data_IF_740861978731
#
_entry.id   IF_740861978731
#
_cell.length_a   1.000
_cell.length_b   1.000
_cell.length_c   1.000
_cell.angle_alpha   90.00
_cell.angle_beta   90.00
_cell.angle_gamma   90.00
#
_symmetry.space_group_name_H-M   'P 1'
#
loop_
_entity.id
_entity.type
_entity.pdbx_description
1 polymer ?
#
# COMPACT_ATOMS: atom_id res chain seq x y z
N UNK A 1 -19.43 22.31 4.91
CA UNK A 1 -17.78 22.17 4.35
C UNK A 1 -18.14 22.65 2.76
N UNK A 2 -17.36 23.46 2.10
CA UNK A 2 -17.63 23.44 0.57
C UNK A 2 -17.07 22.09 0.42
N UNK A 3 -16.49 21.97 -1.23
CA UNK A 3 -16.34 20.34 -1.78
C UNK A 3 -14.62 20.60 -1.39
N UNK A 4 -14.20 21.65 -1.35
CA UNK A 4 -12.29 21.86 -1.54
C UNK A 4 -12.03 21.31 -0.14
N UNK A 5 -12.94 21.93 1.27
CA UNK A 5 -12.53 21.61 2.45
C UNK A 5 -13.06 20.25 2.43
N UNK A 6 -14.20 19.79 1.74
CA UNK A 6 -14.38 17.61 2.40
C UNK A 6 -12.77 17.67 1.59
N UNK A 7 -12.63 17.39 0.15
CA UNK A 7 -11.47 16.99 -0.49
C UNK A 7 -9.76 17.30 0.79
N UNK A 8 -9.87 18.72 1.07
CA UNK A 8 -8.50 18.94 1.75
C UNK A 8 -8.73 17.77 3.16
N UNK A 9 -9.84 17.55 3.59
CA UNK A 9 -10.39 16.70 5.03
C UNK A 9 -9.64 15.78 4.84
N UNK A 10 -10.19 15.14 3.50
CA UNK A 10 -9.86 13.86 2.89
C UNK A 10 -8.49 13.65 2.82
N UNK A 11 -7.78 13.84 2.21
CA UNK A 11 -6.09 13.75 2.21
C UNK A 11 -5.59 13.98 3.87
N UNK A 12 -6.56 14.92 4.48
CA UNK A 12 -5.83 14.45 5.61
C UNK A 12 -5.78 13.44 6.78
N UNK A 13 -7.25 12.61 6.47
CA UNK A 13 -7.71 11.60 6.68
C UNK A 13 -6.45 10.29 6.23
N UNK A 14 -6.43 10.39 4.98
CA UNK A 14 -5.33 9.74 4.13
C UNK A 14 -3.95 9.43 5.14
N UNK A 15 -3.12 10.27 5.56
CA UNK A 15 -2.12 10.80 6.16
C UNK A 15 -2.39 9.50 7.24
N UNK A 16 -3.07 9.16 8.11
CA UNK A 16 -3.28 8.10 8.99
C UNK A 16 -4.44 6.48 8.36
N UNK A 17 -4.18 7.19 7.08
CA UNK A 17 -4.87 5.38 6.86
C UNK A 17 -6.02 5.58 6.25
N UNK A 18 -6.89 6.71 5.98
CA UNK A 18 -8.10 6.64 5.63
C UNK A 18 -8.39 5.82 4.52
N UNK A 19 -7.34 5.30 3.28
CA UNK A 19 -7.36 5.08 1.99
C UNK A 19 -8.37 5.98 1.33
N UNK A 20 -9.01 7.18 1.83
CA UNK A 20 -10.06 7.79 0.71
C UNK A 20 -10.06 8.47 -0.58
N UNK A 21 -10.86 8.67 -1.74
CA UNK A 21 -10.86 9.06 -2.96
C UNK A 21 -11.20 10.63 -2.29
N UNK A 22 -10.41 11.47 -2.68
CA UNK A 22 -10.10 12.82 -2.19
C UNK A 22 -11.49 13.42 -3.43
N UNK A 23 -12.73 13.19 -3.47
CA UNK A 23 -13.78 13.62 -4.33
C UNK A 23 -14.83 14.39 -3.77
N UNK A 24 -14.10 14.57 -2.53
CA UNK A 24 -15.53 15.84 -2.21
C UNK A 24 -16.55 15.96 -1.53
N UNK A 25 -17.07 14.29 -1.27
CA UNK A 25 -17.94 13.71 -0.80
C UNK A 25 -18.03 12.83 0.35
N UNK A 26 -19.06 13.39 1.44
CA UNK A 26 -18.71 12.43 2.50
C UNK A 26 -19.58 11.04 2.30
N UNK A 27 -19.14 10.12 2.38
CA UNK A 27 -19.48 9.03 1.51
C UNK A 27 -19.57 8.24 3.66
N UNK A 28 -19.66 6.48 3.38
CA UNK A 28 -19.41 5.41 4.36
C UNK A 28 -17.69 5.34 4.45
N UNK A 29 -17.04 5.74 3.88
CA UNK A 29 -15.69 5.26 3.87
C UNK A 29 -15.21 6.60 5.15
N UNK A 30 -15.27 8.22 4.25
CA UNK A 30 -15.06 9.12 4.99
C UNK A 30 -15.62 8.90 6.62
N UNK A 31 -17.14 8.49 6.77
CA UNK A 31 -17.43 8.53 8.26
C UNK A 31 -16.70 7.42 9.14
N UNK A 32 -16.23 6.27 8.85
CA UNK A 32 -15.48 5.38 9.65
C UNK A 32 -13.88 5.92 9.69
N UNK A 33 -13.37 6.63 8.91
CA UNK A 33 -11.77 7.47 8.77
C UNK A 33 -12.55 8.33 9.97
N UNK A 34 -13.78 8.98 10.18
CA UNK A 34 -13.32 9.93 10.93
C UNK A 34 -13.49 8.91 12.75
N UNK A 35 -14.02 7.83 12.63
CA UNK A 35 -14.05 6.75 13.95
C UNK A 35 -12.48 6.49 14.11
N UNK A 36 -11.97 6.29 13.13
CA UNK A 36 -10.86 6.03 13.53
C UNK A 36 -9.46 6.75 13.34
N UNK A 37 -9.91 7.59 12.96
CA UNK A 37 -8.84 8.91 13.51
C UNK A 37 -9.35 10.15 15.10
N UNK A 38 -10.36 9.88 15.52
CA UNK A 38 -11.01 9.87 16.81
C UNK A 38 -10.28 8.74 17.57
N UNK A 39 -10.63 7.59 16.99
CA UNK A 39 -9.72 6.00 18.69
C UNK A 39 -8.27 6.54 18.39
N UNK A 40 -7.21 6.95 17.07
CA UNK A 40 -6.01 7.47 16.99
C UNK A 40 -5.53 8.29 17.99
N UNK A 41 -6.82 9.39 17.91
CA UNK A 41 -6.12 10.83 18.32
C UNK A 41 -6.56 11.29 20.36
N UNK A 42 -7.61 9.61 20.71
CA UNK A 42 -8.01 9.97 21.64
C UNK A 42 -9.37 10.78 22.08
N UNK A 43 -9.92 11.28 20.71
CA UNK A 43 -10.53 12.37 21.25
C UNK A 43 -12.00 11.90 21.57
N UNK A 44 -12.83 12.37 21.96
CA UNK A 44 -14.49 11.77 22.15
C UNK A 44 -14.80 11.02 20.67
N UNK A 45 -15.73 10.22 20.68
CA UNK A 45 -16.23 9.52 19.80
C UNK A 45 -16.99 10.52 18.82
N UNK A 46 -17.13 10.12 17.90
CA UNK A 46 -18.31 11.34 17.12
C UNK A 46 -18.58 10.56 15.63
N UNK A 47 -19.69 11.14 15.05
CA UNK A 47 -19.26 10.81 13.51
C UNK A 47 -18.98 12.33 12.69
N UNK A 48 -18.56 13.07 12.93
CA UNK A 48 -17.99 14.34 12.47
C UNK A 48 -16.85 15.03 12.45
N UNK A 49 -16.09 15.68 11.88
CA UNK A 49 -14.95 15.70 11.91
C UNK A 49 -15.00 17.63 12.29
N UNK A 50 -14.64 17.65 13.68
CA UNK A 50 -14.90 18.98 14.54
C UNK A 50 -13.69 19.79 14.26
N UNK A 51 -13.13 20.91 14.82
CA UNK A 51 -11.96 21.53 14.48
C UNK A 51 -10.60 21.03 15.60
N UNK A 52 -11.23 20.01 16.61
CA UNK A 52 -10.16 19.37 17.47
C UNK A 52 -9.41 18.02 16.61
N UNK A 53 -10.20 17.42 16.17
CA UNK A 53 -10.05 16.34 15.23
C UNK A 53 -9.38 17.13 14.20
N UNK A 54 -9.66 17.89 13.14
CA UNK A 54 -8.52 18.67 12.00
C UNK A 54 -7.74 18.97 12.17
N UNK A 55 -7.32 19.43 13.72
CA UNK A 55 -5.94 19.63 14.33
C UNK A 55 -5.33 18.88 14.45
N UNK A 56 -5.60 17.98 14.70
CA UNK A 56 -4.93 16.70 15.09
C UNK A 56 -4.24 16.23 14.06
N UNK A 57 -4.91 15.81 13.15
CA UNK A 57 -4.99 15.38 11.90
C UNK A 57 -3.73 16.33 10.68
N UNK A 58 -3.84 17.60 11.12
CA UNK A 58 -3.17 18.55 10.38
C UNK A 58 -1.78 18.46 10.75
N UNK A 59 -1.25 18.30 11.87
CA UNK A 59 -0.56 18.09 13.03
C UNK A 59 0.58 16.56 12.68
N UNK A 60 -0.40 15.29 11.86
CA UNK A 60 0.38 14.22 11.53
C UNK A 60 1.01 13.91 10.72
N UNK A 61 2.16 13.82 10.63
CA UNK A 61 3.88 13.57 9.98
C UNK A 61 2.97 13.42 8.48
N UNK A 62 3.75 13.12 7.40
CA UNK A 62 3.27 12.65 6.12
C UNK A 62 3.68 10.89 6.07
N UNK A 63 2.65 10.13 5.55
CA UNK A 63 2.82 8.68 5.94
C UNK A 63 4.64 8.44 4.74
N UNK A 64 4.98 9.26 4.41
CA UNK A 64 6.72 8.75 3.87
C UNK A 64 7.54 10.41 3.35
N UNK A 65 8.64 10.11 3.69
CA UNK A 65 9.37 11.12 3.59
C UNK A 65 9.42 11.06 1.71
N UNK A 66 9.81 10.56 1.27
CA UNK A 66 9.64 10.05 -0.22
C UNK A 66 8.86 10.61 -1.43
N UNK A 67 7.43 10.11 -0.76
CA UNK A 67 6.19 9.88 -1.50
C UNK A 67 5.53 10.76 -0.75
N UNK A 68 4.25 11.46 -1.56
CA UNK A 68 3.18 12.04 -1.47
C UNK A 68 2.14 11.20 -0.72
N UNK A 69 1.50 11.72 0.34
CA UNK A 69 0.33 10.85 0.99
C UNK A 69 -0.69 9.84 -0.06
N UNK A 70 -0.97 11.25 -1.27
CA UNK A 70 -2.14 10.65 -2.06
C UNK A 70 -1.32 9.60 -3.23
N UNK A 71 -0.10 9.51 -3.16
CA UNK A 71 1.04 8.19 -3.80
C UNK A 71 0.91 6.87 -2.94
N UNK A 72 1.09 7.21 -1.50
CA UNK A 72 1.15 6.31 -0.37
C UNK A 72 -0.66 5.54 -0.30
N UNK A 73 -1.49 6.45 -0.62
CA UNK A 73 -2.76 5.79 -0.26
C UNK A 73 -3.32 4.95 -1.58
N UNK A 74 -2.62 5.54 -2.67
CA UNK A 74 -2.78 4.61 -4.26
C UNK A 74 -2.07 3.19 -4.11
N UNK A 75 -0.82 3.47 -3.35
CA UNK A 75 -0.09 2.22 -3.17
C UNK A 75 -0.97 1.12 -2.45
N UNK A 76 -1.33 1.74 -1.35
CA UNK A 76 -1.83 1.02 -0.06
C UNK A 76 -3.55 0.15 -0.73
N UNK A 77 -4.03 1.15 -1.70
CA UNK A 77 -5.06 0.78 -1.94
C UNK A 77 -5.29 -0.68 -3.73
N UNK A 78 -4.12 -0.22 -3.78
CA UNK A 78 -3.59 -1.26 -4.95
C UNK A 78 -2.94 -2.97 -4.37
N UNK A 79 -2.60 -2.52 -3.16
CA UNK A 79 -2.07 -4.03 -2.39
C UNK A 79 -2.92 -4.53 -1.74
N UNK A 80 -3.82 -3.60 -0.70
CA UNK A 80 -5.13 -4.02 -0.18
C UNK A 80 -6.54 -4.41 -0.89
N UNK A 81 -6.56 -4.30 -1.94
CA UNK A 81 -8.32 -3.92 -2.75
C UNK A 81 -9.04 -2.73 -2.19
N UNK A 82 -8.73 -1.79 -1.15
CA UNK A 82 -9.42 -0.91 -0.74
C UNK A 82 -9.57 -1.54 0.62
N UNK A 83 -10.17 -0.64 1.09
CA UNK A 83 -11.00 -0.58 2.67
C UNK A 83 -11.42 -1.56 2.98
N UNK A 84 -12.27 -1.62 2.63
CA UNK A 84 -13.78 -2.47 2.26
C UNK A 84 -13.48 -3.80 2.30
N UNK A 85 -12.81 -4.31 1.14
CA UNK A 85 -11.78 -5.52 1.19
C UNK A 85 -11.22 -5.75 1.83
N UNK A 86 -9.90 -5.26 2.58
CA UNK A 86 -9.21 -5.20 4.04
C UNK A 86 -10.00 -5.24 5.12
N UNK A 87 -10.92 -5.08 5.50
CA UNK A 87 -12.07 -5.44 6.88
C UNK A 87 -12.67 -6.64 6.39
N UNK A 88 -13.27 -6.84 5.67
CA UNK A 88 -14.15 -8.02 5.12
C UNK A 88 -12.98 -9.37 4.78
N UNK A 89 -11.57 -9.03 3.98
CA UNK A 89 -11.52 -10.20 3.88
C UNK A 89 -9.46 -10.52 4.45
N UNK A 90 -9.11 -9.46 4.46
CA UNK A 90 -7.84 -9.10 4.69
C UNK A 90 -7.19 -8.63 6.37
N UNK A 91 -8.29 -8.78 6.65
CA UNK A 91 -8.19 -8.81 8.37
C UNK A 91 -7.64 -9.38 9.19
N UNK A 92 -8.15 -10.81 8.72
CA UNK A 92 -7.60 -12.29 9.01
C UNK A 92 -5.93 -12.44 8.71
N UNK A 93 -4.87 -13.26 9.14
CA UNK A 93 -4.12 -14.53 9.32
C UNK A 93 -4.44 -14.79 7.19
N UNK A 94 -3.90 -14.50 6.50
CA UNK A 94 -3.92 -15.36 5.19
C UNK A 94 -2.62 -16.01 4.56
N UNK A 95 -2.98 -16.99 4.23
CA UNK A 95 -1.98 -18.00 3.11
C UNK A 95 -1.89 -17.98 1.84
N UNK A 96 -1.43 -17.05 1.21
CA UNK A 96 -1.40 -16.44 -0.27
C UNK A 96 -1.25 -17.75 -1.39
N UNK A 97 -0.24 -18.81 -0.59
CA UNK A 97 -0.31 -19.81 -1.89
C UNK A 97 1.57 -19.70 -2.24
N UNK A 98 1.74 -20.97 -2.68
CA UNK A 98 2.82 -20.93 -3.37
C UNK A 98 4.40 -21.15 -2.02
N UNK A 99 5.37 -20.06 -1.85
CA UNK A 99 6.36 -20.41 -1.33
C UNK A 99 5.91 -19.37 -0.46
N UNK A 100 5.16 -18.91 -0.26
CA UNK A 100 4.05 -18.12 0.97
C UNK A 100 4.46 -18.47 2.49
N UNK A 101 4.37 -17.54 3.34
CA UNK A 101 4.25 -17.67 4.83
C UNK A 101 2.68 -17.62 4.81
N UNK A 102 2.44 -17.66 6.24
CA UNK A 102 1.17 -16.40 6.94
C UNK A 102 1.14 -15.12 6.68
N UNK A 103 0.57 -14.67 5.89
CA UNK A 103 0.90 -13.33 5.79
C UNK A 103 -0.10 -12.51 6.51
N UNK A 104 -0.04 -11.31 6.93
CA UNK A 104 -1.23 -10.41 7.94
C UNK A 104 -1.04 -8.57 7.04
N UNK A 105 -1.96 -8.53 7.49
CA UNK A 105 -1.77 -6.68 7.28
C UNK A 105 -1.58 -6.70 5.62
N UNK A 106 -0.39 -5.50 5.41
CA UNK A 106 -0.50 -5.31 4.07
C UNK A 106 1.13 -5.80 3.38
N UNK A 107 0.30 -6.80 2.70
CA UNK A 107 1.82 -8.17 2.69
C UNK A 107 2.56 -8.68 3.56
N UNK A 108 2.29 -8.34 4.55
CA UNK A 108 3.49 -8.90 6.11
C UNK A 108 3.46 -10.27 5.68
N UNK A 109 4.70 -11.05 5.17
CA UNK A 109 4.84 -12.32 5.00
C UNK A 109 5.50 -12.90 6.58
N UNK A 110 4.73 -13.35 7.46
CA UNK A 110 5.60 -14.18 8.86
C UNK A 110 6.83 -14.86 8.12
N UNK A 111 6.86 -15.73 6.97
CA UNK A 111 8.04 -16.45 6.74
C UNK A 111 9.31 -15.68 6.52
N UNK A 112 8.91 -14.40 6.15
CA UNK A 112 10.72 -13.95 5.84
C UNK A 112 10.76 -12.57 6.72
N UNK A 113 10.40 -12.82 7.48
CA UNK A 113 9.62 -11.51 9.36
C UNK A 113 10.34 -11.81 10.20
N UNK A 114 10.98 -13.44 9.97
CA UNK A 114 11.11 -13.75 11.47
C UNK A 114 11.88 -12.75 12.33
N UNK A 115 13.01 -12.41 12.06
CA UNK A 115 13.98 -11.33 12.40
C UNK A 115 13.62 -10.33 13.11
N UNK A 116 12.12 -10.07 12.86
CA UNK A 116 11.99 -8.37 12.94
C UNK A 116 10.68 -8.03 13.12
N UNK A 117 9.89 -9.23 13.32
CA UNK A 117 8.47 -9.30 13.76
C UNK A 117 8.23 -8.45 15.18
N UNK A 118 8.82 -9.39 15.95
CA UNK A 118 8.97 -8.59 17.44
C UNK A 118 9.15 -6.99 17.61
N UNK A 119 9.61 -6.21 16.40
CA UNK A 119 9.94 -4.68 16.33
C UNK A 119 8.72 -4.42 15.79
N UNK A 120 8.73 -4.71 14.76
CA UNK A 120 7.67 -4.25 13.64
C UNK A 120 6.38 -4.10 14.48
N UNK A 121 5.59 -5.02 15.34
CA UNK A 121 4.41 -5.75 15.48
C UNK A 121 4.34 -5.38 17.21
N UNK A 122 5.21 -6.23 18.02
CA UNK A 122 5.24 -6.38 19.56
C UNK A 122 4.35 -5.32 20.18
N UNK A 123 4.37 -4.12 20.30
CA UNK A 123 4.31 -2.66 20.40
C UNK A 123 2.65 -2.67 19.98
N UNK A 124 1.88 -3.31 19.06
CA UNK A 124 1.00 -3.09 18.67
C UNK A 124 0.13 -4.16 18.23
N UNK A 125 -0.14 -5.01 19.15
CA UNK A 125 -0.99 -6.35 18.65
C UNK A 125 -0.98 -7.06 20.21
N UNK A 126 -2.32 -7.71 20.49
CA UNK A 126 -2.38 -7.79 22.06
C UNK A 126 -1.63 -8.86 21.94
N UNK A 127 -1.20 -9.65 22.96
CA UNK A 127 -0.26 -9.96 23.36
C UNK A 127 -0.54 -12.09 22.88
N UNK A 128 -1.71 -12.84 22.99
CA UNK A 128 -2.28 -14.08 22.86
C UNK A 128 -2.44 -14.02 21.08
N UNK A 129 -2.69 -12.45 20.48
CA UNK A 129 -2.60 -12.66 18.72
C UNK A 129 -0.83 -12.87 18.55
N UNK A 130 0.03 -12.02 18.84
CA UNK A 130 1.36 -12.32 18.87
C UNK A 130 1.63 -13.54 18.91
N UNK A 131 1.77 -13.93 20.03
CA UNK A 131 1.85 -15.34 20.37
C UNK A 131 1.22 -16.53 19.19
N UNK A 132 0.22 -16.69 18.99
CA UNK A 132 -0.12 -17.25 17.65
C UNK A 132 0.26 -16.85 16.60
N UNK A 133 0.15 -16.07 16.39
CA UNK A 133 1.24 -15.50 14.71
C UNK A 133 2.72 -15.84 14.99
N UNK A 134 3.74 -15.91 16.01
CA UNK A 134 5.31 -15.98 16.60
C UNK A 134 5.37 -17.41 15.97
N UNK A 135 3.94 -18.12 16.70
CA UNK A 135 4.60 -19.96 15.62
C UNK A 135 4.31 -19.89 14.74
N UNK A 136 4.28 -19.15 13.63
CA UNK A 136 4.43 -19.24 12.30
C UNK A 136 5.59 -18.52 11.53
N UNK A 137 6.33 -17.95 12.37
CA UNK A 137 7.73 -17.17 12.04
C UNK A 137 8.39 -18.11 10.79
N UNK A 138 9.17 -17.77 10.22
CA UNK A 138 10.25 -18.62 9.37
C UNK A 138 9.37 -19.99 8.53
N UNK A 139 8.37 -19.69 8.82
CA UNK A 139 7.54 -21.43 8.20
C UNK A 139 6.72 -20.75 7.10
N UNK A 140 6.71 -21.78 6.06
CA UNK A 140 5.84 -22.42 4.93
C UNK A 140 4.53 -22.31 5.21
N UNK A 141 3.59 -21.07 4.92
CA UNK A 141 2.45 -21.51 5.08
C UNK A 141 1.81 -22.46 4.45
N UNK A 142 0.31 -22.85 5.01
CA UNK A 142 -0.94 -23.51 4.18
C UNK A 142 -1.97 -23.23 4.82
N UNK A 143 -2.88 -23.86 3.89
CA UNK A 143 -4.42 -23.60 4.27
C UNK A 143 -4.60 -23.90 5.62
N UNK A 144 -4.60 -24.95 6.08
CA UNK A 144 -4.76 -25.51 7.34
C UNK A 144 -4.14 -24.71 8.37
N UNK A 145 -2.81 -24.26 8.63
CA UNK A 145 -2.37 -22.76 9.55
C UNK A 145 -3.34 -21.33 9.47
N UNK A 146 -3.58 -21.40 7.89
CA UNK A 146 -4.15 -20.01 8.02
C UNK A 146 -5.91 -19.78 8.70
N UNK A 147 -6.65 -21.48 8.43
CA UNK A 147 -7.91 -21.69 8.85
C UNK A 147 -8.03 -21.66 10.03
N UNK A 148 -6.52 -22.06 11.04
CA UNK A 148 -6.52 -22.22 12.13
C UNK A 148 -6.48 -20.81 12.85
N UNK A 149 -6.14 -19.66 12.70
CA UNK A 149 -6.10 -18.44 12.45
C UNK A 149 -6.66 -17.72 12.35
N UNK A 150 -8.08 -17.60 11.96
CA UNK A 150 -8.70 -17.19 11.27
C UNK A 150 -10.10 -16.19 11.97
N UNK A 151 -10.08 -16.52 13.55
CA UNK A 151 -10.15 -16.31 14.75
C UNK A 151 -9.74 -14.79 15.18
N UNK A 152 -8.51 -14.85 14.41
CA UNK A 152 -7.29 -13.64 14.60
C UNK A 152 -7.55 -12.43 14.04
N UNK A 153 -7.15 -11.06 14.44
CA UNK A 153 -7.98 -9.93 13.52
C UNK A 153 -6.26 -9.07 13.54
N UNK A 154 -6.21 -8.63 12.68
CA UNK A 154 -5.22 -7.63 12.65
C UNK A 154 -6.01 -6.57 11.58
N UNK A 155 -6.48 -5.20 13.05
CA UNK A 155 -6.76 -4.10 12.60
C UNK A 155 -5.70 -3.17 11.26
N UNK A 156 -7.00 -2.56 10.92
CA UNK A 156 -6.40 -1.84 9.77
C UNK A 156 -5.72 -0.42 10.10
N UNK A 157 -5.74 -0.04 11.01
CA UNK A 157 -5.01 0.78 11.75
C UNK A 157 -3.45 0.60 12.11
N UNK A 158 -3.64 -0.63 13.00
CA UNK A 158 -2.12 -1.33 13.06
C UNK A 158 -1.66 -1.72 11.93
N UNK A 159 -1.93 -2.05 11.17
CA UNK A 159 -1.67 -2.92 9.81
C UNK A 159 -1.00 -1.04 9.01
N UNK A 160 -1.75 -0.22 8.86
CA UNK A 160 -1.31 0.71 8.40
C UNK A 160 0.09 1.36 8.87
N UNK A 161 0.33 1.49 10.45
CA UNK A 161 1.35 1.63 11.88
C UNK A 161 2.53 0.92 10.53
N UNK A 162 2.52 -0.25 10.46
CA UNK A 162 3.65 -1.49 10.25
C UNK A 162 3.88 -1.18 8.59
N UNK A 163 2.89 -0.72 7.78
CA UNK A 163 3.58 -0.72 6.48
C UNK A 163 4.09 0.52 6.41
N UNK A 164 3.60 2.05 6.27
CA UNK A 164 4.25 3.31 6.57
C UNK A 164 5.93 2.96 7.23
N UNK A 165 5.54 2.04 8.59
CA UNK A 165 7.17 2.41 8.95
C UNK A 165 7.81 1.06 8.33
N UNK A 166 7.55 0.31 7.97
CA UNK A 166 8.51 -1.03 7.75
C UNK A 166 8.32 -1.18 6.04
N UNK A 167 6.92 -1.66 5.68
CA UNK A 167 6.99 -2.27 4.32
C UNK A 167 6.73 -1.43 3.04
N UNK A 168 6.71 -0.01 3.51
CA UNK A 168 6.78 0.80 2.64
C UNK A 168 8.30 1.50 2.37
N UNK A 169 9.13 2.38 3.32
CA UNK A 169 10.30 2.07 3.73
C UNK A 169 11.02 1.65 2.45
N UNK A 170 10.65 -0.08 3.04
CA UNK A 170 11.71 -1.06 2.07
C UNK A 170 11.66 -1.61 0.74
N UNK A 171 10.37 -1.01 0.45
CA UNK A 171 9.88 -1.19 -1.21
C UNK A 171 10.14 0.50 -2.00
N UNK A 172 10.44 1.35 -1.23
CA UNK A 172 11.13 2.35 -1.73
C UNK A 172 12.71 2.51 -1.82
N UNK A 173 13.32 1.67 -1.04
CA UNK A 173 14.67 1.36 -1.03
C UNK A 173 15.04 0.33 -2.48
N UNK A 174 14.12 -0.75 -2.26
CA UNK A 174 14.43 -2.12 -3.54
C UNK A 174 13.83 -0.37 -4.92
N UNK A 175 13.19 -0.15 -5.28
CA UNK A 175 12.69 0.78 -6.42
C UNK A 175 14.07 1.50 -6.77
N UNK A 176 14.12 2.26 -5.77
CA UNK A 176 15.73 3.38 -6.08
C UNK A 176 16.57 1.74 -7.23
N UNK A 177 17.03 0.83 -6.08
CA UNK A 177 17.93 0.10 -6.38
C UNK A 177 17.64 -0.27 -8.42
N UNK A 178 15.87 -0.41 -8.20
CA UNK A 178 16.08 -0.80 -9.78
C UNK A 178 16.05 0.34 -10.88
N UNK A 179 15.36 1.49 -10.67
CA UNK A 179 15.27 2.92 -11.32
C UNK A 179 16.30 4.19 -10.24
N UNK A 180 17.53 4.19 -10.95
CA UNK A 180 18.13 4.68 -10.29
C UNK A 180 18.32 6.61 -10.75
N UNK A 181 17.36 7.01 -11.71
CA UNK A 181 16.62 8.08 -11.84
C UNK A 181 15.55 8.91 -10.91
N UNK A 182 15.01 7.51 -9.66
CA UNK A 182 13.81 7.88 -8.89
C UNK A 182 14.31 8.98 -8.12
N UNK A 183 15.20 9.59 -7.71
CA UNK A 183 15.13 10.47 -7.01
C UNK A 183 15.08 12.03 -7.27
N UNK A 184 15.09 12.02 -8.82
CA UNK A 184 14.50 12.74 -9.37
C UNK A 184 13.07 13.39 -10.30
N UNK A 185 12.59 12.31 -9.72
CA UNK A 185 11.51 12.49 -10.40
C UNK A 185 10.14 12.54 -9.70
N UNK A 186 9.09 13.56 -10.43
CA UNK A 186 8.14 14.17 -9.83
C UNK A 186 7.33 12.97 -8.25
N UNK A 187 7.00 13.48 -7.33
CA UNK A 187 6.49 12.78 -6.07
C UNK A 187 5.27 11.28 -6.51
N UNK A 188 4.30 11.77 -7.40
CA UNK A 188 3.64 10.75 -7.57
C UNK A 188 4.08 9.88 -9.17
N UNK A 189 5.18 9.99 -10.02
CA UNK A 189 5.85 8.98 -10.49
C UNK A 189 6.49 8.14 -9.93
N UNK A 190 7.43 8.63 -8.68
CA UNK A 190 7.89 8.08 -7.65
C UNK A 190 7.37 6.70 -7.34
N UNK A 191 5.84 6.96 -6.73
CA UNK A 191 4.81 6.72 -6.11
C UNK A 191 4.30 5.24 -7.50
N UNK A 192 4.42 5.88 -8.32
CA UNK A 192 3.62 4.90 -9.55
C UNK A 192 5.53 3.57 -9.84
N UNK A 193 5.88 3.87 -9.35
CA UNK A 193 7.51 2.90 -9.56
C UNK A 193 7.25 1.97 -8.49
N UNK A 194 6.92 2.77 -6.81
CA UNK A 194 6.99 1.86 -5.78
C UNK A 194 5.85 0.91 -6.13
N UNK A 195 4.95 1.24 -6.68
CA UNK A 195 3.36 0.34 -6.67
C UNK A 195 4.29 -0.64 -7.57
N UNK A 196 4.67 -0.06 -9.20
CA UNK A 196 5.61 -1.25 -10.12
C UNK A 196 5.99 -2.20 -9.26
N UNK A 197 7.20 -1.90 -8.86
CA UNK A 197 8.24 -3.04 -7.92
C UNK A 197 7.45 -4.04 -6.81
N UNK A 198 6.66 -3.05 -5.76
CA UNK A 198 5.92 -4.01 -5.19
C UNK A 198 4.75 -5.20 -5.58
N UNK A 199 4.13 -5.16 -7.00
CA UNK A 199 3.51 -6.19 -7.55
C UNK A 199 4.75 -6.78 -8.22
N UNK A 200 5.91 -6.49 -8.79
CA UNK A 200 6.32 -7.44 -9.77
C UNK A 200 7.72 -7.68 -9.19
N UNK A 201 8.29 -7.05 -8.53
CA UNK A 201 9.46 -7.29 -8.10
C UNK A 201 10.78 -6.44 -8.24
N UNK A 202 11.89 -6.84 -8.21
CA UNK A 202 12.91 -5.80 -8.41
C UNK A 202 13.50 -6.17 -9.75
N UNK A 203 13.78 -7.84 -9.90
CA UNK A 203 14.71 -8.89 -10.83
C UNK A 203 14.23 -7.93 -12.16
N UNK A 204 15.27 -7.64 -12.87
CA UNK A 204 14.77 -7.16 -14.49
C UNK A 204 14.62 -8.35 -15.44
N UNK A 205 15.92 -8.90 -15.02
CA UNK A 205 16.07 -10.35 -16.22
C UNK A 205 14.77 -11.27 -16.53
N UNK A 206 15.17 -11.87 -17.94
CA UNK A 206 14.18 -12.31 -17.94
C UNK A 206 14.60 -14.36 -18.18
N UNK A 207 13.97 -15.34 -17.90
CA UNK A 207 14.26 -16.53 -18.26
C UNK A 207 14.35 -16.39 -19.74
N UNK A 208 15.32 -17.35 -20.05
CA UNK A 208 15.13 -17.45 -21.87
C UNK A 208 13.85 -17.81 -22.33
N UNK A 209 13.53 -17.18 -23.15
CA UNK A 209 12.05 -17.73 -24.11
C UNK A 209 11.07 -16.21 -23.65
N UNK A 210 10.99 -15.69 -22.55
CA UNK A 210 10.37 -14.86 -21.74
C UNK A 210 10.84 -13.50 -22.40
N UNK A 211 9.75 -12.51 -21.74
CA UNK A 211 9.53 -11.34 -22.16
C UNK A 211 9.10 -10.76 -20.90
N UNK A 212 8.97 -10.88 -19.90
CA UNK A 212 7.56 -10.80 -18.88
C UNK A 212 8.09 -8.90 -18.41
N UNK A 213 9.69 -9.24 -18.14
CA UNK A 213 10.19 -7.60 -17.86
C UNK A 213 10.69 -6.83 -18.90
N UNK A 214 10.06 -6.99 -19.95
CA UNK A 214 10.80 -5.92 -21.23
C UNK A 214 10.14 -4.64 -21.05
N UNK A 215 8.82 -4.24 -20.40
CA UNK A 215 8.32 -2.91 -20.05
C UNK A 215 9.21 -2.61 -19.15
N UNK A 216 9.35 -2.96 -17.60
CA UNK A 216 10.15 -2.65 -16.78
C UNK A 216 11.60 -2.40 -17.11
N UNK A 217 11.73 -2.92 -18.04
CA UNK A 217 13.81 -2.52 -18.91
C UNK A 217 13.60 -1.34 -19.56
N UNK A 218 12.61 -1.18 -20.31
CA UNK A 218 11.87 0.06 -21.21
C UNK A 218 11.98 1.16 -20.39
N UNK A 219 11.04 1.13 -19.05
CA UNK A 219 11.02 2.21 -18.23
C UNK A 219 12.19 2.70 -17.81
N UNK A 220 13.00 1.68 -17.56
CA UNK A 220 14.11 2.18 -17.32
C UNK A 220 15.22 2.67 -18.09
N UNK A 221 15.18 2.40 -19.39
CA UNK A 221 15.47 3.49 -20.43
C UNK A 221 15.14 4.64 -20.46
N UNK A 222 13.89 4.33 -20.54
CA UNK A 222 12.75 5.98 -20.39
C UNK A 222 13.39 6.96 -19.58
N UNK A 223 13.50 6.41 -18.47
CA UNK A 223 13.72 7.08 -17.16
C UNK A 223 15.47 8.19 -17.50
N UNK A 224 16.04 6.89 -18.20
CA UNK A 224 17.73 8.03 -18.10
C UNK A 224 17.86 8.43 -18.83
N UNK A 225 17.02 8.16 -19.92
CA UNK A 225 16.73 9.33 -21.51
C UNK A 225 15.82 10.50 -20.91
N UNK A 226 15.00 10.71 -19.95
CA UNK A 226 14.42 12.30 -19.51
C UNK A 226 12.93 11.90 -20.33
N UNK A 227 12.63 10.49 -21.35
CA UNK A 227 11.43 10.75 -21.81
C UNK A 227 10.30 9.54 -20.61
N UNK A 228 10.01 10.79 -19.99
CA UNK A 228 9.10 10.46 -18.60
C UNK A 228 7.98 10.67 -19.42
N UNK A 229 7.24 11.25 -20.45
CA UNK A 229 5.88 10.90 -21.03
C UNK A 229 5.50 9.96 -21.75
N UNK A 230 6.65 9.13 -22.16
CA UNK A 230 6.28 7.47 -22.43
C UNK A 230 5.99 6.51 -21.38
N UNK A 231 6.42 6.83 -20.51
CA UNK A 231 6.49 6.01 -19.40
C UNK A 231 4.61 5.18 -19.39
N UNK A 232 3.64 5.90 -19.31
CA UNK A 232 2.88 5.37 -19.53
C UNK A 232 2.06 4.23 -20.15
N UNK A 233 2.58 4.40 -21.71
CA UNK A 233 2.41 3.54 -22.87
C UNK A 233 3.04 2.39 -22.41
N UNK A 234 4.45 2.38 -21.55
CA UNK A 234 4.92 1.18 -21.12
C UNK A 234 4.17 0.24 -19.98
N UNK A 235 3.38 0.96 -18.97
CA UNK A 235 2.65 0.50 -18.10
C UNK A 235 1.59 -0.08 -18.88
N UNK A 236 1.13 0.38 -19.41
CA UNK A 236 -0.31 0.01 -20.42
C UNK A 236 -0.25 -1.61 -21.33
N UNK A 237 1.51 -1.11 -21.71
CA UNK A 237 1.68 -2.31 -22.62
C UNK A 237 2.05 -3.91 -21.70
N UNK A 238 1.97 -3.69 -20.88
CA UNK A 238 2.52 -4.69 -19.85
C UNK A 238 0.78 -5.24 -19.32
N UNK A 239 -0.56 -4.59 -19.55
CA UNK A 239 -1.58 -5.44 -19.66
C UNK A 239 -1.37 -6.87 -20.58
N UNK A 240 -0.98 -7.22 -21.28
CA UNK A 240 -0.63 -8.17 -22.42
C UNK A 240 -0.21 -9.50 -21.29
N UNK A 241 -0.27 -8.93 -20.67
CA UNK A 241 0.82 -10.07 -19.13
C UNK A 241 -0.10 -10.84 -18.61
N UNK A 242 -1.46 -10.23 -19.01
CA UNK A 242 -2.74 -11.07 -17.75
C UNK A 242 -4.12 -10.88 -18.96
N UNK A 243 -4.25 -11.46 -19.74
CA UNK A 243 -5.18 -11.58 -20.32
C UNK A 243 -6.46 -11.77 -19.35
N UNK A 244 -6.76 -12.91 -18.70
CA UNK A 244 -6.98 -13.14 -17.82
C UNK A 244 -8.20 -12.61 -16.28
N UNK A 245 -6.80 -12.05 -16.22
CA UNK A 245 -6.42 -10.85 -14.63
C UNK A 245 -7.08 -9.70 -14.70
N UNK A 246 -8.49 -9.58 -15.29
CA UNK A 246 -9.20 -7.76 -15.77
C UNK A 246 -8.22 -6.90 -14.16
N UNK A 247 -8.07 -7.22 -12.98
CA UNK A 247 -7.77 -6.82 -11.88
C UNK A 247 -6.22 -5.62 -12.16
N UNK A 248 -5.13 -6.84 -12.26
CA UNK A 248 -4.15 -6.42 -12.85
C UNK A 248 -4.28 -5.04 -13.78
N UNK A 249 -4.47 -5.82 -15.03
CA UNK A 249 -4.99 -4.47 -16.15
C UNK A 249 -5.31 -3.23 -16.05
N UNK A 250 -6.19 -3.25 -14.78
CA UNK A 250 -6.30 -1.75 -14.50
C UNK A 250 -5.80 -0.99 -13.68
N UNK A 251 -5.03 -1.95 -12.86
CA UNK A 251 -3.99 -1.53 -11.77
C UNK A 251 -3.07 -0.71 -12.56
N UNK A 252 -2.28 -1.15 -14.09
CA UNK A 252 -1.72 -0.16 -14.91
C UNK A 252 -2.61 0.69 -15.52
N UNK A 253 -3.76 0.66 -16.06
CA UNK A 253 -4.24 1.79 -16.12
C UNK A 253 -4.40 2.76 -15.48
N UNK A 254 -4.57 2.35 -13.54
CA UNK A 254 -4.44 3.62 -12.86
C UNK A 254 -3.28 4.01 -12.31
N UNK A 255 -2.25 3.14 -12.85
CA UNK A 255 -0.84 3.68 -12.51
C UNK A 255 -0.25 4.64 -13.29
N UNK A 256 -0.38 3.97 -15.13
CA UNK A 256 -0.41 5.02 -15.98
C UNK A 256 -1.44 6.47 -15.54
N UNK A 257 -2.72 6.33 -15.15
CA UNK A 257 -2.88 7.51 -15.03
C UNK A 257 -2.42 8.22 -13.85
N UNK A 258 -2.26 8.07 -12.70
CA UNK A 258 -1.35 8.44 -11.86
C UNK A 258 0.04 9.26 -12.20
N UNK A 259 0.87 8.63 -13.31
CA UNK A 259 1.60 9.08 -13.83
C UNK A 259 1.60 9.96 -14.29
N UNK A 260 0.68 10.31 -15.04
CA UNK A 260 0.52 11.62 -16.11
C UNK A 260 -0.04 12.55 -15.08
N UNK A 261 -0.86 12.48 -14.02
CA UNK A 261 -1.01 13.42 -13.06
C UNK A 261 0.23 13.89 -12.51
N UNK A 262 1.32 13.26 -11.92
CA UNK A 262 2.34 13.33 -11.78
C UNK A 262 3.83 14.28 -12.54
N UNK A 263 3.01 14.55 -14.04
CA UNK A 263 3.92 14.91 -15.30
C UNK A 263 3.36 16.49 -15.23
N UNK A 264 1.67 16.75 -14.89
CA UNK A 264 0.92 17.94 -14.63
C UNK A 264 1.43 18.98 -13.60
#
# INVERSE_FOLDING_TARGET
>A
MTKAEIERLQGLFNKVGGLLATDGQIGRNTRRAVADARALSGLPGGTEADQALIDWLAAQAEPSPDLPTEGVTFIANEEVGGRDFYEAQATFPQWPGEQSGITIGVGYDLRFSADIFETDWGDKLPADVLAALTSHLGKLGNRAAAEALSGLRVPWTTAWRVFIGRSLPLQVVRTRGVYTAFANLPGLCRSVLVSLVFNRGTDLDDDPGSDRRLEMRTIRGLLQGGKLDQVPDQLLAMRRLWPDSRGLRERREREAALWRKGLA
#
